data_IF_764216333314
#
_entry.id   IF_764216333314
#
_cell.length_a   1.000
_cell.length_b   1.000
_cell.length_c   1.000
_cell.angle_alpha   90.00
_cell.angle_beta   90.00
_cell.angle_gamma   90.00
#
_symmetry.space_group_name_H-M   'P 1'
#
loop_
_entity.id
_entity.type
_entity.pdbx_description
1 polymer ?
#
# COMPACT_ATOMS: atom_id res chain seq x y z
N UNK A 1 4.61 -23.53 6.40
CA UNK A 1 5.13 -21.92 6.72
C UNK A 1 4.21 -21.59 5.44
N UNK A 2 3.04 -20.53 6.15
CA UNK A 2 2.52 -19.58 5.27
C UNK A 2 2.54 -18.52 4.84
N UNK A 3 2.97 -17.99 3.64
CA UNK A 3 3.15 -16.57 3.06
C UNK A 3 2.10 -15.86 2.27
N UNK A 4 2.33 -14.55 2.12
CA UNK A 4 1.53 -13.94 1.61
C UNK A 4 1.34 -14.01 0.26
N UNK A 5 -0.17 -13.71 -0.06
CA UNK A 5 -0.86 -14.60 -1.09
C UNK A 5 -1.27 -15.41 -1.36
N UNK A 6 -0.85 -16.81 0.20
CA UNK A 6 -1.18 -17.92 0.25
C UNK A 6 -2.87 -18.01 0.34
N UNK A 7 -3.59 -18.95 -0.28
CA UNK A 7 -5.21 -18.76 -0.37
C UNK A 7 -5.45 -20.21 0.33
N UNK A 8 -6.38 -20.16 1.64
CA UNK A 8 -6.21 -21.15 3.03
C UNK A 8 -7.54 -21.34 3.07
N UNK A 9 -8.04 -22.40 3.90
CA UNK A 9 -9.30 -22.54 4.14
C UNK A 9 -9.49 -23.02 5.61
N UNK A 10 -10.12 -21.34 6.04
CA UNK A 10 -10.38 -21.16 7.70
C UNK A 10 -11.64 -21.74 8.29
N UNK A 11 -11.16 -22.47 9.48
CA UNK A 11 -12.57 -22.90 10.33
C UNK A 11 -12.54 -22.64 11.39
N UNK A 12 -13.37 -21.93 12.14
CA UNK A 12 -14.06 -21.63 13.66
C UNK A 12 -14.10 -20.65 14.29
N UNK A 13 -14.57 -20.35 15.17
CA UNK A 13 -15.25 -19.21 15.91
C UNK A 13 -14.50 -17.99 15.99
N UNK A 14 -15.18 -16.49 15.30
CA UNK A 14 -14.95 -15.10 15.07
C UNK A 14 -13.51 -15.93 13.60
N UNK A 15 -13.89 -16.71 12.63
CA UNK A 15 -15.07 -16.73 11.89
C UNK A 15 -16.38 -17.23 12.59
N UNK A 16 -17.12 -16.35 12.92
CA UNK A 16 -18.24 -16.83 13.90
C UNK A 16 -19.09 -17.71 13.47
N UNK A 17 -19.51 -18.16 14.58
CA UNK A 17 -20.78 -18.90 14.22
C UNK A 17 -22.42 -18.23 14.36
N UNK A 18 -22.35 -17.13 14.66
CA UNK A 18 -23.07 -16.08 15.19
C UNK A 18 -23.92 -14.69 14.44
N UNK A 19 -22.94 -14.70 13.52
CA UNK A 19 -23.50 -13.41 12.65
C UNK A 19 -23.22 -14.64 11.06
N UNK A 20 -24.24 -14.19 10.49
CA UNK A 20 -24.75 -14.82 8.85
C UNK A 20 -24.21 -16.08 7.99
N UNK A 21 -22.79 -16.29 8.63
CA UNK A 21 -22.07 -17.59 7.93
C UNK A 21 -22.29 -19.02 8.77
N UNK A 22 -23.27 -20.00 8.90
CA UNK A 22 -23.91 -20.38 9.20
C UNK A 22 -22.55 -21.60 8.94
N UNK A 23 -21.89 -22.51 9.40
CA UNK A 23 -21.31 -24.08 8.94
C UNK A 23 -20.70 -23.96 7.81
N UNK A 24 -19.78 -22.99 7.56
CA UNK A 24 -19.07 -23.19 6.10
C UNK A 24 -17.52 -23.25 6.33
N UNK A 25 -16.36 -23.88 5.82
CA UNK A 25 -15.00 -23.74 5.47
C UNK A 25 -15.07 -22.20 4.37
N UNK A 26 -14.62 -21.17 5.04
CA UNK A 26 -14.17 -19.66 4.00
C UNK A 26 -13.24 -19.68 3.45
N UNK A 27 -13.03 -19.31 2.27
CA UNK A 27 -11.73 -19.15 1.79
C UNK A 27 -11.05 -17.80 2.20
N UNK A 28 -9.87 -17.99 2.11
CA UNK A 28 -8.79 -16.69 2.76
C UNK A 28 -8.16 -16.30 2.42
N UNK A 29 -7.39 -15.31 2.45
CA UNK A 29 -5.97 -14.88 1.32
C UNK A 29 -5.84 -14.22 2.60
N UNK A 30 -3.55 -15.17 3.17
CA UNK A 30 -2.83 -14.64 3.69
C UNK A 30 -2.52 -13.03 3.60
N UNK A 31 -2.71 -11.74 4.18
CA UNK A 31 -1.48 -11.11 4.00
C UNK A 31 -0.43 -10.63 4.50
N UNK A 32 -0.85 -11.24 5.23
CA UNK A 32 1.06 -11.12 6.63
C UNK A 32 1.32 -12.93 7.42
N UNK A 33 2.41 -13.29 7.59
CA UNK A 33 2.26 -14.38 8.61
C UNK A 33 2.89 -13.77 10.16
N UNK A 34 2.91 -13.52 11.12
CA UNK A 34 3.51 -13.76 12.58
C UNK A 34 4.05 -14.65 13.05
N UNK A 35 5.33 -14.89 12.80
CA UNK A 35 6.21 -16.04 13.30
C UNK A 35 7.04 -15.27 14.59
N UNK A 36 6.32 -16.19 15.75
CA UNK A 36 6.88 -16.03 17.28
C UNK A 36 6.37 -14.83 17.89
N UNK A 37 5.14 -14.17 19.11
CA UNK A 37 5.22 -15.74 19.60
C UNK A 37 3.71 -16.35 19.96
N UNK A 38 3.11 -15.63 19.05
CA UNK A 38 1.79 -16.09 18.28
C UNK A 38 1.38 -17.27 17.82
N UNK A 39 2.02 -17.34 16.77
CA UNK A 39 1.83 -18.07 15.53
C UNK A 39 0.89 -17.83 14.92
N UNK A 40 0.15 -16.35 14.24
CA UNK A 40 -1.08 -15.75 13.96
C UNK A 40 -0.63 -14.97 12.43
N UNK A 41 -1.59 -15.51 12.07
CA UNK A 41 -1.74 -14.78 10.52
C UNK A 41 -2.56 -13.71 10.41
N UNK A 42 -2.68 -12.64 9.78
CA UNK A 42 -3.26 -11.50 8.75
C UNK A 42 -4.14 -11.92 7.73
N UNK A 43 -5.52 -12.26 7.83
CA UNK A 43 -5.82 -12.94 6.70
C UNK A 43 -7.18 -11.93 6.53
N UNK A 44 -7.51 -12.01 4.86
CA UNK A 44 -8.82 -10.58 4.45
C UNK A 44 -10.03 -12.58 3.94
N UNK A 45 -10.86 -11.91 4.42
CA UNK A 45 -12.09 -13.62 3.29
C UNK A 45 -12.40 -13.30 1.92
N UNK A 46 -12.27 -14.15 1.21
CA UNK A 46 -13.20 -13.97 -0.22
C UNK A 46 -14.52 -14.26 0.01
N UNK A 47 -15.37 -13.52 -0.63
CA UNK A 47 -16.84 -13.59 -0.76
C UNK A 47 -17.57 -13.56 -1.87
N UNK A 48 -18.29 -13.86 -2.10
CA UNK A 48 -19.55 -14.31 -3.30
C UNK A 48 -20.24 -12.50 -3.61
N UNK A 49 -19.91 -12.68 -2.39
CA UNK A 49 -21.46 -11.24 -2.57
C UNK A 49 -20.59 -10.16 -2.90
N UNK A 50 -20.85 -9.38 -3.85
CA UNK A 50 -21.02 -7.87 -4.41
C UNK A 50 -20.08 -6.90 -3.24
N UNK A 51 -18.59 -7.46 -3.81
CA UNK A 51 -17.86 -6.41 -2.65
C UNK A 51 -18.61 -4.66 -2.39
N UNK A 52 -18.07 -4.14 -1.18
CA UNK A 52 -18.29 -2.57 -1.51
C UNK A 52 -17.07 -1.95 -2.51
N UNK A 53 -17.42 -1.38 -3.52
CA UNK A 53 -16.33 -1.34 -4.56
C UNK A 53 -15.05 -0.25 -3.77
N UNK A 54 -15.64 0.08 -2.94
CA UNK A 54 -14.33 1.24 -2.42
C UNK A 54 -13.25 0.42 -1.94
N UNK A 55 -13.40 -0.88 -0.99
CA UNK A 55 -12.71 -1.27 -0.29
C UNK A 55 -12.56 -2.56 -0.45
N UNK A 56 -13.02 -3.44 -2.19
CA UNK A 56 -12.82 -4.49 -1.80
C UNK A 56 -12.30 -4.82 -3.36
N UNK A 57 -11.33 -5.91 -3.64
CA UNK A 57 -10.76 -6.22 -5.27
C UNK A 57 -11.66 -7.45 -5.80
N UNK A 58 -11.83 -7.09 -6.83
CA UNK A 58 -12.46 -8.02 -7.59
C UNK A 58 -11.45 -9.38 -7.59
N UNK A 59 -11.95 -10.53 -7.70
CA UNK A 59 -11.08 -11.60 -7.80
C UNK A 59 -11.68 -12.00 -9.03
N UNK A 60 -11.54 -12.15 -10.36
CA UNK A 60 -11.73 -12.87 -11.60
C UNK A 60 -11.72 -14.41 -11.68
N UNK A 61 -12.82 -15.05 -11.45
CA UNK A 61 -13.02 -16.75 -11.76
C UNK A 61 -11.51 -17.04 -12.46
N UNK A 62 -11.70 -16.62 -13.96
CA UNK A 62 -11.28 -17.41 -14.90
C UNK A 62 -9.02 -17.44 -14.03
N UNK A 63 -8.84 -16.41 -13.14
CA UNK A 63 -7.50 -17.15 -13.04
C UNK A 63 -7.20 -17.53 -11.96
N UNK A 64 -8.52 -17.98 -11.31
CA UNK A 64 -8.56 -19.16 -10.05
C UNK A 64 -9.80 -19.81 -10.35
N UNK A 65 -9.58 -20.78 -11.18
CA UNK A 65 -11.00 -21.68 -11.95
C UNK A 65 -11.09 -23.09 -11.10
N UNK A 66 -9.93 -23.28 -10.12
CA UNK A 66 -9.74 -24.25 -9.20
C UNK A 66 -10.57 -23.99 -7.49
N UNK A 67 -10.61 -22.77 -7.59
CA UNK A 67 -10.42 -22.28 -6.12
C UNK A 67 -12.01 -21.36 -6.12
N UNK A 68 -12.29 -20.90 -7.23
CA UNK A 68 -13.65 -19.73 -7.28
C UNK A 68 -14.60 -19.97 -8.06
N UNK A 69 -15.97 -20.67 -7.64
CA UNK A 69 -17.26 -20.79 -8.85
C UNK A 69 -17.84 -19.96 -9.45
N UNK A 70 -16.99 -18.60 -9.01
CA UNK A 70 -18.05 -17.46 -9.84
C UNK A 70 -16.39 -16.06 -9.43
N UNK A 71 -16.95 -15.31 -10.02
CA UNK A 71 -16.35 -14.00 -9.44
C UNK A 71 -15.88 -13.70 -8.21
N UNK A 72 -15.74 -13.23 -7.26
CA UNK A 72 -15.51 -13.01 -5.82
C UNK A 72 -14.60 -11.81 -5.63
N UNK A 73 -14.57 -11.36 -4.33
CA UNK A 73 -13.91 -10.26 -3.84
C UNK A 73 -13.35 -10.67 -2.15
N UNK A 74 -11.98 -9.98 -2.65
CA UNK A 74 -11.45 -9.69 -1.10
C UNK A 74 -11.94 -8.54 -0.28
N UNK A 75 -12.76 -9.09 0.85
CA UNK A 75 -13.38 -7.96 2.17
C UNK A 75 -12.56 -7.59 2.57
N UNK A 76 -11.87 -6.35 2.64
CA UNK A 76 -11.07 -5.58 4.02
C UNK A 76 -11.76 -5.25 5.10
N UNK A 77 -12.91 -5.08 5.03
CA UNK A 77 -13.53 -4.57 6.53
C UNK A 77 -13.83 -5.77 6.92
N UNK A 78 -13.67 -6.84 6.38
CA UNK A 78 -13.74 -7.87 7.14
C UNK A 78 -12.16 -8.45 7.58
N UNK A 79 -11.51 -8.10 7.43
CA UNK A 79 -10.04 -8.49 7.86
C UNK A 79 -9.77 -9.03 9.54
N UNK A 80 -9.02 -9.91 9.59
CA UNK A 80 -8.64 -10.54 10.92
C UNK A 80 -7.54 -11.27 11.40
N UNK A 81 -7.36 -11.36 12.56
CA UNK A 81 -6.04 -11.91 12.58
C UNK A 81 -6.72 -13.60 13.33
N UNK A 82 -6.12 -14.43 13.15
CA UNK A 82 -6.28 -15.55 13.40
C UNK A 82 -4.77 -16.34 13.78
N UNK A 83 -5.26 -17.84 14.90
CA UNK A 83 -3.75 -18.66 15.03
C UNK A 83 -3.98 -19.29 13.50
N UNK A 84 -2.47 -19.95 13.59
CA UNK A 84 -2.14 -20.58 12.35
C UNK A 84 -2.93 -22.19 12.50
N UNK A 85 -3.17 -22.65 13.84
CA UNK A 85 -3.61 -23.91 14.34
C UNK A 85 -5.44 -24.56 13.75
N UNK A 86 -6.04 -23.30 12.74
CA UNK A 86 -7.23 -23.17 12.25
C UNK A 86 -7.60 -23.26 11.20
N UNK A 87 -5.94 -22.88 10.39
CA UNK A 87 -6.07 -23.53 9.09
C UNK A 87 -6.06 -24.61 8.93
N UNK A 88 -6.83 -25.18 7.66
CA UNK A 88 -6.47 -26.08 7.09
C UNK A 88 -5.85 -26.03 5.61
N UNK A 89 -5.46 -26.67 5.41
CA UNK A 89 -4.30 -27.58 4.07
C UNK A 89 -5.75 -26.57 2.76
N UNK A 90 -4.70 -26.42 2.02
CA UNK A 90 -5.47 -25.82 1.00
C UNK A 90 -6.86 -26.83 -0.18
N UNK A 91 -7.77 -26.13 -0.65
CA UNK A 91 -8.39 -26.98 -0.80
C UNK A 91 -8.81 -26.07 -2.53
N UNK A 92 -9.67 -26.85 -3.49
CA UNK A 92 -10.02 -26.67 -4.65
C UNK A 92 -11.64 -27.24 -4.64
N UNK A 93 -11.63 -27.21 -5.69
CA UNK A 93 -13.13 -27.61 -6.59
C UNK A 93 -12.47 -28.98 -7.54
N UNK A 94 -12.96 -29.82 -7.44
CA UNK A 94 -12.96 -30.85 -8.58
C UNK A 94 -13.49 -30.54 -10.16
N UNK A 95 -12.50 -31.39 -11.31
CA UNK A 95 -12.43 -30.92 -12.60
C UNK A 95 -14.37 -30.24 -12.87
N UNK A 96 -15.39 -30.85 -12.09
CA UNK A 96 -16.69 -30.71 -12.62
C UNK A 96 -17.14 -29.17 -12.06
N UNK A 97 -16.66 -28.89 -11.05
CA UNK A 97 -16.81 -27.96 -9.85
C UNK A 97 -17.93 -27.89 -8.95
N UNK A 98 -17.84 -29.52 -9.04
CA UNK A 98 -19.02 -30.32 -7.69
C UNK A 98 -18.61 -30.23 -5.96
N UNK A 99 -17.22 -30.58 -6.04
CA UNK A 99 -16.82 -31.10 -4.81
C UNK A 99 -15.52 -30.32 -4.45
N UNK A 100 -15.40 -29.95 -2.81
CA UNK A 100 -13.80 -29.43 -2.81
C UNK A 100 -13.29 -30.44 -2.87
N UNK A 101 -11.97 -30.43 -2.93
CA UNK A 101 -11.09 -31.27 -2.87
C UNK A 101 -9.53 -30.78 -2.33
N UNK A 102 -8.81 -31.31 -1.94
CA UNK A 102 -7.31 -31.22 -0.97
C UNK A 102 -6.22 -31.07 -2.34
N UNK A 103 -5.67 -29.79 -2.54
CA UNK A 103 -4.95 -29.30 -3.25
C UNK A 103 -3.69 -30.01 -2.78
N UNK A 104 -2.57 -30.79 -3.85
CA UNK A 104 -1.15 -30.65 -3.92
C UNK A 104 -0.28 -29.53 -3.75
N UNK A 105 -0.56 -28.57 -3.57
CA UNK A 105 -0.24 -27.44 -2.88
C UNK A 105 -0.80 -26.49 -2.42
N UNK A 106 -0.39 -25.17 -1.78
CA UNK A 106 -1.19 -23.86 -1.19
C UNK A 106 -1.08 -23.25 -3.39
N UNK A 107 -2.41 -22.65 -3.30
CA UNK A 107 -2.73 -21.73 -4.32
C UNK A 107 -2.39 -20.81 -3.53
N UNK A 108 -2.02 -19.49 -4.53
CA UNK A 108 -1.78 -18.20 -4.47
C UNK A 108 -2.09 -17.08 -5.11
N UNK A 109 -2.66 -16.07 -4.52
CA UNK A 109 -3.04 -14.62 -5.49
C UNK A 109 -1.70 -14.60 -6.48
N UNK A 110 -2.21 -14.20 -7.55
CA UNK A 110 -1.48 -13.70 -8.85
C UNK A 110 -0.81 -12.31 -7.89
N UNK A 111 0.68 -12.18 -8.52
CA UNK A 111 1.47 -10.63 -8.23
C UNK A 111 0.53 -9.60 -8.22
N UNK A 112 -0.14 -9.34 -9.25
CA UNK A 112 -1.23 -8.56 -9.58
C UNK A 112 -1.96 -8.12 -8.33
N UNK A 113 -2.71 -9.21 -8.18
CA UNK A 113 -3.58 -9.37 -7.21
C UNK A 113 -2.94 -9.16 -6.06
N UNK A 114 -1.81 -9.37 -5.44
CA UNK A 114 -1.05 -9.37 -4.07
C UNK A 114 -0.79 -7.52 -4.13
N UNK A 115 -0.57 -7.44 -5.37
CA UNK A 115 -0.10 -6.00 -5.04
C UNK A 115 -1.27 -4.88 -4.73
N UNK A 116 -2.64 -5.53 -5.78
CA UNK A 116 -3.91 -4.37 -5.46
C UNK A 116 -4.24 -4.95 -3.68
N UNK A 117 -3.70 -5.82 -3.84
CA UNK A 117 -4.57 -6.06 -2.16
C UNK A 117 -3.84 -5.64 -0.86
N UNK A 118 -2.63 -5.10 -1.22
CA UNK A 118 -1.94 -4.01 -0.17
C UNK A 118 -2.44 -2.77 -0.28
N UNK A 119 -2.84 -2.28 -1.19
CA UNK A 119 -3.26 -0.90 -1.74
C UNK A 119 -4.93 -0.76 -0.91
N UNK A 120 -5.27 -2.02 -1.07
CA UNK A 120 -7.09 -2.08 -0.18
C UNK A 120 -6.57 -2.00 1.18
N UNK A 121 -5.74 -3.09 1.73
CA UNK A 121 -5.38 -2.88 3.24
C UNK A 121 -5.11 -1.48 3.89
N UNK A 122 -4.24 -0.95 3.31
CA UNK A 122 -3.67 0.72 3.48
C UNK A 122 -5.19 1.38 3.43
N UNK A 123 -5.93 1.47 2.12
CA UNK A 123 -7.68 2.08 2.40
C UNK A 123 -7.93 1.95 3.62
N UNK A 124 -8.61 0.43 3.65
CA UNK A 124 -9.66 0.11 4.70
C UNK A 124 -9.05 0.01 6.53
N UNK A 125 -7.81 0.05 6.61
CA UNK A 125 -7.33 0.72 7.77
C UNK A 125 -7.37 1.78 7.56
N UNK A 126 -7.36 2.90 7.31
CA UNK A 126 -7.77 4.53 7.15
C UNK A 126 -6.35 4.96 7.27
N UNK A 127 -5.19 3.99 7.28
CA UNK A 127 -3.93 4.36 7.15
C UNK A 127 -3.90 5.95 5.57
N UNK A 128 -4.89 5.63 5.15
CA UNK A 128 -4.44 6.24 3.69
C UNK A 128 -4.82 7.84 3.86
N UNK A 129 -5.63 8.18 4.60
CA UNK A 129 -5.65 9.45 5.08
C UNK A 129 -4.20 10.19 6.18
N UNK A 130 -3.60 9.54 7.12
CA UNK A 130 -2.88 9.55 8.03
C UNK A 130 -1.29 9.10 7.35
N UNK A 131 -1.43 8.36 6.24
CA UNK A 131 -0.02 7.97 5.58
C UNK A 131 0.03 9.30 4.18
N UNK A 132 -0.96 9.24 3.78
CA UNK A 132 -0.80 10.92 3.00
C UNK A 132 -0.85 12.21 3.31
N UNK A 133 -1.52 12.43 4.90
CA UNK A 133 -0.96 13.62 5.90
C UNK A 133 0.14 13.39 6.58
N UNK A 134 1.10 12.36 7.02
CA UNK A 134 2.38 11.89 7.04
C UNK A 134 3.59 12.41 5.89
N UNK A 135 3.03 11.82 4.61
CA UNK A 135 3.99 11.97 3.44
C UNK A 135 3.86 13.76 3.31
N UNK A 136 2.53 14.00 2.99
CA UNK A 136 2.77 15.33 2.93
C UNK A 136 3.20 16.39 3.99
N UNK A 137 3.13 16.24 4.79
CA UNK A 137 3.75 16.91 5.93
C UNK A 137 5.10 16.87 5.85
N UNK A 138 5.55 15.48 5.43
CA UNK A 138 7.52 15.06 5.37
C UNK A 138 7.82 15.80 4.61
N UNK A 139 6.87 15.82 3.31
CA UNK A 139 7.64 16.31 1.63
C UNK A 139 7.50 17.81 1.68
N UNK A 140 6.82 18.28 2.58
CA UNK A 140 6.42 20.18 2.72
C UNK A 140 7.87 20.42 3.59
N UNK A 141 8.04 19.39 4.67
CA UNK A 141 9.26 19.56 5.57
C UNK A 141 10.18 19.48 4.78
N UNK A 142 10.67 18.85 3.83
CA UNK A 142 11.88 18.86 3.14
C UNK A 142 12.01 19.79 2.08
N UNK A 143 10.75 20.02 1.40
CA UNK A 143 10.76 21.45 0.70
C UNK A 143 11.24 22.44 1.15
N UNK A 144 10.73 22.79 2.13
CA UNK A 144 11.18 23.77 3.36
C UNK A 144 12.32 23.73 3.88
N UNK A 145 13.21 22.69 4.24
CA UNK A 145 14.33 23.01 4.66
C UNK A 145 15.37 23.16 3.47
N UNK A 146 14.63 22.60 2.08
CA UNK A 146 15.75 22.15 0.75
C UNK A 146 15.92 23.99 0.49
N UNK A 147 14.40 24.96 0.07
CA UNK A 147 14.22 25.76 -0.07
C UNK A 147 15.12 26.74 0.73
N UNK A 148 14.89 26.65 2.02
CA UNK A 148 15.88 27.59 3.40
C UNK A 148 17.19 27.36 2.86
N UNK A 149 17.83 26.60 2.63
CA UNK A 149 19.66 26.13 2.59
C UNK A 149 19.80 26.60 1.02
N UNK A 150 19.21 26.24 0.21
CA UNK A 150 19.50 26.73 -0.87
C UNK A 150 19.50 28.66 -0.89
N UNK A 151 18.06 29.52 -0.29
CA UNK A 151 17.97 30.34 -0.05
C UNK A 151 19.32 31.02 0.65
N UNK A 152 19.95 30.45 2.11
CA UNK A 152 21.19 30.65 2.63
C UNK A 152 22.04 30.68 1.56
N UNK A 153 22.54 29.74 0.70
CA UNK A 153 23.56 29.44 -0.06
C UNK A 153 23.54 30.66 -1.31
N UNK A 154 22.44 30.86 -2.10
CA UNK A 154 22.14 31.85 -2.78
C UNK A 154 22.32 33.31 -2.17
N UNK A 155 21.96 33.73 -0.67
CA UNK A 155 22.73 34.59 -0.44
C UNK A 155 24.27 34.52 -0.04
N UNK A 156 24.67 34.05 0.15
CA UNK A 156 26.23 33.86 0.42
C UNK A 156 26.84 34.06 -0.85
N UNK A 157 26.57 33.48 -1.33
CA UNK A 157 27.09 33.54 -2.81
C UNK A 157 26.84 35.13 -3.79
N UNK A 158 25.31 35.58 -3.57
CA UNK A 158 25.33 36.90 -4.12
C UNK A 158 26.12 38.22 -3.06
N UNK A 159 26.39 37.78 -1.54
CA UNK A 159 27.31 38.88 -1.18
C UNK A 159 28.77 38.54 -1.12
N UNK A 160 29.09 37.26 -2.00
CA UNK A 160 30.42 37.60 -2.21
C UNK A 160 30.78 38.34 -3.77
N UNK A 161 29.80 38.10 -4.32
CA UNK A 161 29.37 38.45 -5.71
C UNK A 161 29.44 39.87 -5.67
N UNK A 162 28.65 40.67 -4.74
CA UNK A 162 28.28 41.96 -4.60
C UNK A 162 30.15 42.49 -3.91
N UNK A 163 30.02 41.95 -2.78
CA UNK A 163 31.91 42.15 -2.73
C UNK A 163 32.58 42.46 -3.71
N UNK A 164 32.46 41.72 -4.70
CA UNK A 164 34.09 41.69 -5.43
C UNK A 164 33.58 42.73 -6.76
N UNK A 165 31.86 43.02 -6.63
CA UNK A 165 31.40 43.92 -7.71
C UNK A 165 31.95 45.73 -7.31
N UNK A 166 32.31 45.94 -5.85
CA UNK A 166 32.54 46.93 -5.69
C UNK A 166 34.27 46.95 -5.63
N UNK A 167 34.80 46.20 -6.27
CA UNK A 167 36.36 46.41 -6.26
C UNK A 167 36.00 46.61 -8.66
N UNK A 168 35.11 46.48 -8.98
CA UNK A 168 35.15 46.70 -10.77
C UNK A 168 35.04 48.98 -10.42
N UNK A 169 36.03 49.23 -11.23
CA UNK A 169 35.64 50.57 -11.73
C UNK A 169 34.79 51.25 -12.62
N UNK A 170 34.15 50.14 -13.74
CA UNK A 170 33.44 50.46 -14.61
C UNK A 170 32.11 50.56 -14.49
N UNK A 171 31.41 51.40 -14.09
CA UNK A 171 29.85 51.24 -13.51
C UNK A 171 28.84 50.66 -14.68
N UNK A 172 28.96 51.10 -16.24
CA UNK A 172 28.13 50.68 -16.59
C UNK A 172 28.22 48.57 -16.80
N UNK A 173 29.48 48.26 -16.20
CA UNK A 173 29.72 46.59 -16.36
C UNK A 173 28.44 46.27 -15.30
N UNK A 174 29.31 47.01 -13.68
CA UNK A 174 28.59 46.83 -12.28
C UNK A 174 27.11 46.58 -12.50
N UNK A 175 26.81 48.13 -13.25
CA UNK A 175 24.74 48.23 -13.07
C UNK A 175 24.42 46.78 -13.93
N UNK A 176 25.04 46.24 -15.26
CA UNK A 176 24.22 45.18 -15.97
C UNK A 176 24.57 44.19 -14.78
N UNK A 177 25.80 43.82 -14.46
CA UNK A 177 25.83 42.22 -13.53
C UNK A 177 24.49 42.64 -12.19
N UNK A 178 24.36 43.51 -12.28
CA UNK A 178 23.09 44.24 -10.67
C UNK A 178 21.87 43.81 -11.29
N UNK A 179 21.75 43.91 -11.94
CA UNK A 179 20.39 44.05 -13.03
C UNK A 179 19.86 42.04 -12.99
N UNK A 180 21.05 41.68 -13.83
CA UNK A 180 21.12 40.30 -13.97
C UNK A 180 20.61 39.16 -12.65
N UNK A 181 21.73 40.02 -11.72
CA UNK A 181 20.84 39.39 -10.14
C UNK A 181 19.95 39.12 -9.87
N UNK A 182 19.74 40.79 -9.72
CA UNK A 182 18.44 40.63 -9.16
C UNK A 182 17.15 40.06 -9.96
N UNK A 183 17.28 40.22 -11.21
CA UNK A 183 16.37 39.04 -11.71
C UNK A 183 16.34 37.83 -11.57
N UNK A 184 17.40 37.02 -11.17
CA UNK A 184 17.92 35.61 -10.30
C UNK A 184 17.09 35.73 -9.04
N UNK A 185 17.35 36.85 -8.37
CA UNK A 185 17.03 37.03 -7.11
C UNK A 185 15.34 36.82 -7.53
N UNK A 186 14.57 37.53 -8.01
CA UNK A 186 12.93 37.12 -8.18
C UNK A 186 12.25 36.12 -8.80
N UNK A 187 13.60 35.22 -9.35
CA UNK A 187 12.89 33.82 -9.77
C UNK A 187 13.05 32.62 -8.73
N UNK A 188 14.02 32.93 -7.18
CA UNK A 188 14.00 31.86 -6.82
C UNK A 188 12.93 32.09 -5.68
N UNK A 189 12.19 33.27 -5.41
CA UNK A 189 11.18 33.42 -4.69
C UNK A 189 10.16 32.75 -4.30
#
# INVERSE_FOLDING_TARGET
>A
MFNKGDIVFYFGKNGRISDRAKSGAHVWVILHSYTHPLNTILMVPITSNQGYAKTSIKLLKDNYPDILEHDSYLDFRSICVANTENIQNAKGLDINGKNTVMLSYIPKLTDIDIMRSDLAAMQALELGQTVKALVEKESRSLVYNYKTDLTKEFSLVMGNITNELDKIENESVKNLILVILNNFKEQMK
#
